data_IF_225804813448
#
_entry.id   IF_225804813448
#
_cell.length_a   1.000
_cell.length_b   1.000
_cell.length_c   1.000
_cell.angle_alpha   90.00
_cell.angle_beta   90.00
_cell.angle_gamma   90.00
#
_symmetry.space_group_name_H-M   'P 1'
#
loop_
_entity.id
_entity.type
_entity.pdbx_description
1 polymer ?
#
# COMPACT_ATOMS: atom_id res chain seq x y z
N UNK A 1 -13.14 4.41 0.15
CA UNK A 1 -12.31 4.24 -1.34
C UNK A 1 -11.13 4.72 -1.27
N UNK A 2 -9.74 4.39 -1.09
CA UNK A 2 -8.62 4.94 -1.56
C UNK A 2 -7.55 4.23 -2.48
N UNK A 3 -7.60 4.22 -3.79
CA UNK A 3 -7.30 3.81 -4.51
C UNK A 3 -5.54 4.59 -4.79
N UNK A 4 -4.24 3.56 -4.52
CA UNK A 4 -3.06 4.62 -4.61
C UNK A 4 -3.03 5.39 -6.18
N UNK A 5 -1.96 6.48 -6.08
CA UNK A 5 -1.81 7.11 -6.94
C UNK A 5 -1.01 5.66 -7.78
N UNK A 6 -1.08 6.16 -9.40
CA UNK A 6 -0.35 5.49 -10.12
C UNK A 6 1.15 4.95 -10.40
N UNK A 7 1.71 3.79 -10.51
CA UNK A 7 2.74 3.74 -10.81
C UNK A 7 3.79 4.47 -11.31
N UNK A 8 3.29 4.84 -12.43
CA UNK A 8 4.36 5.95 -13.35
C UNK A 8 4.41 7.34 -12.66
N UNK A 9 4.00 7.60 -12.07
CA UNK A 9 3.83 9.11 -11.31
C UNK A 9 4.66 9.11 -9.90
N UNK A 10 4.63 7.82 -8.94
CA UNK A 10 6.14 7.05 -8.21
C UNK A 10 7.12 7.15 -9.03
N UNK A 11 6.86 6.28 -10.27
CA UNK A 11 8.62 6.25 -10.59
C UNK A 11 9.24 7.46 -10.74
N UNK A 12 8.20 8.47 -11.33
CA UNK A 12 8.89 10.06 -11.83
C UNK A 12 9.47 10.51 -10.90
N UNK A 13 8.46 10.76 -9.78
CA UNK A 13 8.78 11.05 -8.41
C UNK A 13 10.45 10.39 -7.91
N UNK A 14 10.00 8.84 -7.16
CA UNK A 14 11.40 8.75 -7.13
C UNK A 14 12.64 8.46 -7.12
N UNK A 15 12.60 8.73 -8.92
CA UNK A 15 13.72 8.48 -9.76
C UNK A 15 13.93 10.11 -9.83
N UNK A 16 13.32 11.10 -9.86
CA UNK A 16 13.85 12.64 -9.51
C UNK A 16 14.51 12.71 -8.18
N UNK A 17 14.13 11.90 -7.34
CA UNK A 17 14.92 12.39 -5.84
C UNK A 17 16.05 11.33 -5.86
N UNK A 18 16.03 10.63 -5.86
CA UNK A 18 17.20 9.59 -6.41
C UNK A 18 18.36 10.19 -6.98
N UNK A 19 17.74 11.29 -8.09
CA UNK A 19 18.87 12.09 -8.57
C UNK A 19 19.15 13.35 -8.75
N UNK A 20 18.69 13.18 -6.58
CA UNK A 20 19.22 14.51 -5.66
C UNK A 20 17.82 15.74 -5.98
N UNK A 21 16.48 15.76 -6.63
CA UNK A 21 15.60 16.50 -6.31
C UNK A 21 15.13 16.61 -4.46
N UNK A 22 14.30 17.60 -4.47
CA UNK A 22 14.25 17.45 -3.31
C UNK A 22 12.80 17.04 -3.04
N UNK A 23 12.30 16.39 -2.07
CA UNK A 23 11.29 16.12 -1.70
C UNK A 23 10.42 17.11 -1.64
N UNK A 24 10.25 18.32 -1.33
CA UNK A 24 9.56 19.57 -1.24
C UNK A 24 9.39 19.80 -3.00
N UNK A 25 9.79 19.71 -3.46
CA UNK A 25 9.93 20.73 -5.01
C UNK A 25 9.19 19.62 -6.26
N UNK A 26 9.55 18.63 -5.78
CA UNK A 26 8.67 17.47 -6.25
C UNK A 26 7.63 17.01 -5.85
N UNK A 27 6.77 17.83 -4.34
CA UNK A 27 5.59 17.64 -3.80
C UNK A 27 4.56 18.89 -4.82
N UNK A 28 5.45 19.66 -4.78
CA UNK A 28 4.55 21.11 -5.65
C UNK A 28 3.97 21.00 -7.14
N UNK A 29 5.61 20.33 -7.37
CA UNK A 29 5.57 19.97 -9.14
C UNK A 29 4.68 19.22 -9.36
N UNK A 30 3.94 18.44 -8.43
CA UNK A 30 3.34 17.53 -9.00
C UNK A 30 1.55 16.94 -7.89
N UNK A 31 1.66 18.38 -7.46
CA UNK A 31 0.57 18.51 -6.76
C UNK A 31 0.07 17.50 -5.98
N UNK A 32 1.17 16.96 -4.75
CA UNK A 32 0.97 15.80 -3.86
C UNK A 32 1.18 16.11 -2.68
N UNK A 33 0.44 15.74 -1.48
CA UNK A 33 1.25 15.51 -0.30
C UNK A 33 3.02 15.31 -0.38
N UNK A 34 3.98 16.05 0.49
CA UNK A 34 5.35 15.99 0.57
C UNK A 34 5.74 14.86 1.21
N UNK A 35 4.42 14.31 2.51
CA UNK A 35 4.61 12.81 2.97
C UNK A 35 4.37 11.63 2.04
N UNK A 36 4.10 11.80 1.22
CA UNK A 36 3.85 11.03 0.17
C UNK A 36 5.13 10.80 -0.87
N UNK A 37 5.42 11.42 -1.30
CA UNK A 37 6.75 11.65 -1.71
C UNK A 37 8.11 10.92 -1.04
N UNK A 38 7.92 11.35 0.14
CA UNK A 38 8.46 10.69 1.08
C UNK A 38 8.33 9.25 1.97
N UNK A 39 7.25 8.69 1.82
CA UNK A 39 6.93 7.44 1.86
C UNK A 39 7.35 6.62 0.68
N UNK A 40 7.17 7.24 -0.91
CA UNK A 40 7.72 6.14 -1.90
C UNK A 40 8.81 6.47 -1.85
N UNK A 41 9.89 7.37 -1.57
CA UNK A 41 11.53 7.27 -1.61
C UNK A 41 11.57 6.31 -0.58
N UNK A 42 11.07 6.39 0.68
CA UNK A 42 11.39 5.49 1.70
C UNK A 42 11.08 3.71 0.84
N UNK A 43 9.74 3.65 0.59
CA UNK A 43 9.52 2.53 0.08
C UNK A 43 10.60 1.47 -0.74
N UNK A 44 11.33 2.86 -1.71
CA UNK A 44 11.67 2.88 -3.16
C UNK A 44 13.16 1.83 -2.52
N UNK A 45 13.28 2.66 -1.26
CA UNK A 45 15.56 2.23 -0.85
C UNK A 45 15.14 0.87 -0.10
N UNK A 46 14.25 0.63 0.30
CA UNK A 46 13.87 -0.44 1.06
C UNK A 46 13.82 -1.93 0.49
N UNK A 47 13.08 -1.41 -0.35
CA UNK A 47 12.16 -2.72 -1.45
C UNK A 47 12.87 -2.55 -3.12
N UNK A 48 13.15 -1.63 -3.40
CA UNK A 48 13.45 -1.50 -4.84
C UNK A 48 12.07 -0.93 -5.86
N UNK A 49 10.92 -0.66 -5.45
CA UNK A 49 10.03 -1.02 -6.01
C UNK A 49 9.47 0.27 -5.52
N UNK A 50 8.43 0.37 -6.37
CA UNK A 50 7.33 1.69 -6.51
C UNK A 50 6.22 1.52 -6.22
N UNK A 51 5.98 -0.18 -6.59
CA UNK A 51 4.01 -0.30 -6.79
C UNK A 51 3.91 -0.43 -4.81
N UNK A 52 2.47 0.10 -4.93
CA UNK A 52 1.87 -0.07 -3.91
C UNK A 52 2.07 -1.22 -3.31
N UNK A 53 2.34 -1.24 -1.96
CA UNK A 53 1.52 -2.50 -1.24
C UNK A 53 0.28 -3.19 -1.75
N UNK A 54 -0.10 -4.43 -1.25
CA UNK A 54 -1.52 -4.87 -1.38
C UNK A 54 -2.57 -4.12 -0.18
N UNK A 55 -3.53 -3.62 -1.11
CA UNK A 55 -4.53 -3.66 -0.18
C UNK A 55 -5.51 -4.13 -0.41
N UNK A 56 -6.00 -3.74 1.08
CA UNK A 56 -7.05 -4.95 1.12
C UNK A 56 -6.38 -6.56 1.87
N UNK A 57 -7.02 -7.27 1.96
CA UNK A 57 -6.63 -8.81 2.05
C UNK A 57 -5.64 -9.18 3.52
N UNK A 58 -5.55 -8.50 4.14
CA UNK A 58 -4.60 -8.48 5.56
C UNK A 58 -5.48 -9.24 6.61
N UNK A 59 -6.57 -9.48 6.47
CA UNK A 59 -7.56 -9.64 7.45
C UNK A 59 -7.14 -11.28 7.72
N UNK A 60 -6.67 -11.54 8.95
CA UNK A 60 -6.70 -12.73 9.42
C UNK A 60 -7.38 -13.57 9.49
N UNK A 61 -8.38 -14.84 9.21
CA UNK A 61 -8.75 -15.38 9.72
C UNK A 61 -9.30 -16.37 10.34
N UNK A 62 -9.44 -15.34 11.72
CA UNK A 62 -9.29 -15.72 12.94
C UNK A 62 -10.40 -17.09 13.63
N UNK A 63 -11.23 -17.19 12.82
CA UNK A 63 -12.07 -18.11 13.14
C UNK A 63 -11.91 -19.50 11.93
N UNK A 64 -10.84 -19.60 10.97
CA UNK A 64 -10.73 -20.95 10.23
C UNK A 64 -10.36 -21.54 11.15
N UNK A 65 -9.49 -21.60 12.66
CA UNK A 65 -9.58 -23.25 13.79
C UNK A 65 -10.85 -23.59 14.31
N UNK A 66 -11.56 -22.79 14.01
CA UNK A 66 -13.27 -23.35 14.08
C UNK A 66 -14.11 -23.79 13.48
N UNK A 67 -13.63 -23.66 12.29
CA UNK A 67 -14.78 -23.96 11.21
C UNK A 67 -15.77 -25.09 10.92
N UNK A 68 -15.10 -26.29 11.44
CA UNK A 68 -15.68 -27.40 11.81
C UNK A 68 -16.85 -27.13 12.91
N UNK A 69 -16.35 -26.72 14.32
CA UNK A 69 -17.49 -26.17 15.23
C UNK A 69 -18.63 -25.83 14.62
N UNK A 70 -18.14 -24.59 13.74
CA UNK A 70 -19.54 -23.62 13.33
C UNK A 70 -20.32 -23.89 12.35
N UNK A 71 -19.85 -25.00 11.18
CA UNK A 71 -20.60 -25.75 10.64
C UNK A 71 -21.37 -26.89 11.21
N UNK A 72 -21.35 -27.76 12.28
CA UNK A 72 -21.95 -28.38 13.14
C UNK A 72 -23.03 -27.82 13.66
N UNK A 73 -22.50 -26.71 14.10
CA UNK A 73 -23.92 -26.10 14.93
C UNK A 73 -24.71 -25.33 14.06
N UNK A 74 -24.00 -25.12 13.05
CA UNK A 74 -25.39 -24.79 11.65
C UNK A 74 -26.26 -25.77 11.31
N UNK A 75 -25.34 -26.94 11.11
CA UNK A 75 -26.61 -28.14 10.79
C UNK A 75 -27.80 -28.85 12.21
N UNK A 76 -26.90 -28.38 13.14
CA UNK A 76 -28.03 -28.65 14.13
C UNK A 76 -28.94 -27.59 14.31
N UNK A 77 -29.08 -26.26 13.90
CA UNK A 77 -30.16 -25.54 13.95
C UNK A 77 -30.95 -25.45 12.66
N UNK A 78 -30.55 -26.25 12.01
CA UNK A 78 -31.53 -25.77 10.21
C UNK A 78 -32.25 -27.72 10.26
#
# INVERSE_FOLDING_TARGET
MTRPYSDDLRERVVSAVGAGQSCRVMAERFDIAVSSVVKWSQRFRATGSVSPGQMGGHRRRILEPYRAFIIERIEETS
#
